data_IF_446999368102
#
_entry.id   IF_446999368102
#
_cell.length_a   1.000
_cell.length_b   1.000
_cell.length_c   1.000
_cell.angle_alpha   90.00
_cell.angle_beta   90.00
_cell.angle_gamma   90.00
#
_symmetry.space_group_name_H-M   'P 1'
#
loop_
_entity.id
_entity.type
_entity.pdbx_description
1 polymer ?
#
# COMPACT_ATOMS: atom_id res chain seq x y z
N UNK A 1 28.17 -9.31 6.22
CA UNK A 1 28.29 -9.11 7.88
C UNK A 1 26.62 -9.16 8.01
N UNK A 2 26.12 -9.54 8.58
CA UNK A 2 24.59 -8.55 9.29
C UNK A 2 25.17 -7.73 10.50
N UNK A 3 24.68 -6.84 9.54
CA UNK A 3 24.73 -5.13 10.58
C UNK A 3 23.83 -5.14 11.23
N UNK A 4 23.95 -5.22 12.77
CA UNK A 4 22.44 -5.78 13.85
C UNK A 4 22.01 -4.07 13.72
N UNK A 5 21.32 -3.72 12.89
CA UNK A 5 20.45 -2.63 12.93
C UNK A 5 20.05 -2.20 14.27
N UNK A 6 20.22 -1.14 14.71
CA UNK A 6 19.66 -0.43 16.19
C UNK A 6 18.17 0.11 16.00
N UNK A 7 17.07 -0.85 16.47
CA UNK A 7 15.90 -0.47 16.50
C UNK A 7 15.63 1.29 16.39
N UNK A 8 16.27 1.79 17.34
CA UNK A 8 15.90 3.14 17.42
C UNK A 8 16.70 3.98 16.08
N UNK A 9 17.55 3.63 15.10
CA UNK A 9 18.17 4.63 14.48
C UNK A 9 17.19 3.97 12.66
N UNK A 10 15.93 2.87 12.61
CA UNK A 10 15.58 2.55 11.51
C UNK A 10 14.97 3.18 10.77
N UNK A 11 14.35 3.99 11.41
CA UNK A 11 13.69 5.47 10.51
C UNK A 11 14.71 6.01 10.18
N UNK A 12 16.11 7.02 10.39
CA UNK A 12 16.86 7.60 10.10
C UNK A 12 17.62 7.22 8.71
N UNK A 13 18.13 5.59 9.28
CA UNK A 13 18.40 4.95 8.14
C UNK A 13 17.61 4.57 6.96
N UNK A 14 16.23 4.38 7.07
CA UNK A 14 15.20 4.17 5.98
C UNK A 14 15.38 5.26 4.90
N UNK A 15 15.35 6.69 5.57
CA UNK A 15 15.37 8.20 5.25
C UNK A 15 17.04 8.44 4.58
N UNK A 16 17.73 7.95 4.85
CA UNK A 16 19.46 7.78 4.21
C UNK A 16 19.21 7.00 3.26
N UNK A 17 18.84 5.78 3.27
CA UNK A 17 18.93 5.11 1.88
C UNK A 17 17.63 5.70 1.01
N UNK A 18 16.80 5.81 1.08
CA UNK A 18 15.94 6.40 0.19
C UNK A 18 16.40 7.39 -0.41
N UNK A 19 17.00 8.34 0.16
CA UNK A 19 17.67 9.77 -0.42
C UNK A 19 18.75 8.88 -0.70
N UNK A 20 20.08 8.27 -0.45
CA UNK A 20 21.14 7.50 -1.28
C UNK A 20 20.58 7.28 -2.59
N UNK A 21 19.18 6.14 -2.55
CA UNK A 21 19.17 4.96 -3.92
C UNK A 21 18.02 5.99 -4.46
N UNK A 22 17.18 6.88 -4.76
CA UNK A 22 16.13 7.55 -5.28
C UNK A 22 15.80 6.69 -6.11
N UNK A 23 14.83 5.84 -5.50
CA UNK A 23 14.55 4.58 -6.91
C UNK A 23 13.13 4.86 -7.41
N UNK A 24 13.55 4.33 -8.41
CA UNK A 24 12.20 4.39 -9.53
C UNK A 24 11.02 3.54 -9.32
N UNK A 25 11.09 2.62 -8.26
CA UNK A 25 10.43 1.64 -7.78
C UNK A 25 10.58 1.81 -6.16
N UNK A 26 9.75 2.68 -5.82
CA UNK A 26 9.45 2.11 -4.06
C UNK A 26 8.08 1.16 -3.91
N UNK A 27 8.35 0.07 -3.29
CA UNK A 27 7.92 -1.09 -2.61
C UNK A 27 7.84 -0.55 -0.86
N UNK A 28 6.95 -0.54 0.03
CA UNK A 28 6.52 -1.09 0.97
C UNK A 28 5.81 -2.06 1.46
N UNK A 29 5.72 -2.28 2.76
CA UNK A 29 5.03 -3.62 3.61
C UNK A 29 5.05 -3.40 5.08
N UNK A 30 4.43 -2.79 5.55
CA UNK A 30 3.92 -2.11 7.39
C UNK A 30 2.94 -2.08 7.38
N UNK A 31 2.19 -1.76 8.96
CA UNK A 31 1.62 -1.48 9.57
C UNK A 31 1.51 0.10 8.56
N UNK A 32 0.09 0.88 8.54
CA UNK A 32 -0.07 2.17 7.98
C UNK A 32 -1.56 2.51 8.36
N UNK A 33 -2.16 3.70 8.11
CA UNK A 33 -3.39 4.19 8.31
C UNK A 33 -3.04 5.18 6.97
N UNK A 34 -3.75 5.75 6.71
CA UNK A 34 -3.85 7.31 5.71
C UNK A 34 -2.80 8.41 6.54
N UNK A 35 -2.83 8.31 7.31
CA UNK A 35 -2.33 9.38 8.21
C UNK A 35 -1.07 9.25 8.95
N UNK A 36 -0.11 7.60 8.45
CA UNK A 36 0.91 7.16 9.10
C UNK A 36 1.71 6.02 8.02
N UNK A 37 3.34 5.84 8.12
CA UNK A 37 3.70 4.49 7.44
C UNK A 37 4.54 4.03 8.72
N UNK A 38 4.21 3.29 9.29
CA UNK A 38 5.29 2.63 10.88
C UNK A 38 6.48 1.57 10.14
N UNK A 39 7.59 2.69 10.97
CA UNK A 39 8.41 1.64 10.74
C UNK A 39 8.66 0.66 11.65
N UNK A 40 9.27 -0.59 11.14
CA UNK A 40 9.26 -1.52 11.74
C UNK A 40 9.74 -1.74 13.28
N UNK A 41 9.28 -2.41 14.16
CA UNK A 41 9.33 -2.65 15.84
C UNK A 41 8.15 -1.16 16.08
N UNK A 42 7.06 -1.08 15.27
CA UNK A 42 6.72 0.55 16.06
C UNK A 42 7.69 1.91 16.52
N UNK A 43 8.72 1.74 16.36
CA UNK A 43 9.56 3.07 15.97
C UNK A 43 9.83 4.24 14.95
N UNK A 44 9.22 5.14 15.23
CA UNK A 44 9.23 5.91 14.35
C UNK A 44 8.26 6.04 12.83
N UNK A 45 7.72 6.93 12.70
CA UNK A 45 6.88 6.81 11.58
C UNK A 45 7.03 8.05 10.21
N UNK A 46 6.87 7.97 9.14
CA UNK A 46 6.41 8.50 8.20
C UNK A 46 4.70 9.02 8.28
N UNK A 47 4.76 10.41 8.06
CA UNK A 47 3.63 11.07 8.41
C UNK A 47 2.90 12.20 7.62
N UNK A 48 2.41 12.41 6.99
CA UNK A 48 1.44 13.42 5.72
C UNK A 48 1.37 14.93 6.50
N UNK A 49 2.49 15.90 6.09
CA UNK A 49 2.32 17.14 6.73
C UNK A 49 2.08 18.32 5.82
N UNK A 50 1.34 19.22 5.83
CA UNK A 50 1.20 20.14 4.15
C UNK A 50 1.79 19.34 2.70
N UNK A 51 1.04 18.34 2.81
CA UNK A 51 1.02 17.36 1.16
C UNK A 51 2.73 16.84 1.12
N UNK A 52 3.90 17.24 1.88
CA UNK A 52 4.73 16.44 2.33
C UNK A 52 5.12 15.63 3.14
N UNK A 53 6.13 14.65 3.08
CA UNK A 53 6.30 13.42 3.85
C UNK A 53 6.92 14.14 5.07
N UNK A 54 6.70 13.51 6.50
CA UNK A 54 7.61 14.37 7.50
C UNK A 54 7.89 12.96 8.40
N UNK A 55 9.44 12.74 8.53
CA UNK A 55 9.79 11.61 9.57
C UNK A 55 9.88 12.41 10.71
N UNK A 56 9.01 11.59 11.60
CA UNK A 56 8.50 11.82 12.96
C UNK A 56 9.14 10.83 14.31
N UNK A 57 10.30 10.35 14.23
CA UNK A 57 11.08 9.94 14.73
C UNK A 57 12.70 11.07 14.95
N UNK A 58 13.55 10.37 16.42
CA UNK A 58 14.62 10.95 16.77
C UNK A 58 15.32 12.17 15.52
N UNK A 59 15.54 12.45 14.71
CA UNK A 59 16.02 13.41 13.91
C UNK A 59 14.70 13.42 13.16
N UNK A 60 13.46 14.49 13.31
CA UNK A 60 12.64 14.96 12.97
C UNK A 60 12.61 15.81 11.68
N UNK A 61 12.38 15.63 10.25
CA UNK A 61 12.63 15.77 8.76
C UNK A 61 11.43 15.63 8.14
N UNK A 62 11.45 16.67 7.18
CA UNK A 62 10.60 17.00 5.96
C UNK A 62 11.73 15.93 4.80
N UNK A 63 10.58 15.24 4.32
CA UNK A 63 11.41 14.62 2.95
C UNK A 63 10.86 15.28 1.85
N UNK A 64 11.21 15.61 0.72
CA UNK A 64 11.25 15.91 -0.25
C UNK A 64 11.71 15.31 -1.54
N UNK A 65 10.54 15.34 -2.74
CA UNK A 65 10.94 14.54 -4.19
C UNK A 65 12.28 15.46 -4.53
N UNK A 66 13.31 14.51 -5.45
CA UNK A 66 14.31 14.70 -6.18
C UNK A 66 13.79 15.15 -7.55
N UNK A 67 12.69 15.27 -8.02
CA UNK A 67 12.29 15.60 -9.62
C UNK A 67 12.21 14.27 -9.93
N UNK A 68 12.58 13.56 -9.38
CA UNK A 68 12.44 12.47 -10.17
C UNK A 68 11.46 11.52 -10.19
N UNK A 69 10.73 10.97 -11.12
CA UNK A 69 9.28 10.49 -11.57
C UNK A 69 9.47 8.87 -10.52
N UNK A 70 8.24 8.50 -9.86
CA UNK A 70 9.09 7.53 -9.45
C UNK A 70 7.31 6.43 -9.54
N UNK A 71 7.09 5.13 -9.28
CA UNK A 71 5.81 4.80 -9.23
C UNK A 71 5.76 3.69 -7.52
N UNK A 72 4.61 3.97 -6.70
CA UNK A 72 5.02 3.71 -5.89
C UNK A 72 4.11 2.41 -5.38
N UNK A 73 4.05 1.18 -4.84
CA UNK A 73 3.46 0.26 -4.84
C UNK A 73 3.53 0.03 -3.28
N UNK A 74 2.45 0.27 -2.78
CA UNK A 74 2.29 0.17 -0.99
C UNK A 74 1.74 -1.38 -0.72
N UNK A 75 2.35 -2.56 -0.61
CA UNK A 75 2.27 -3.59 -0.83
C UNK A 75 1.94 -4.06 0.84
N UNK A 76 0.82 -4.13 1.19
CA UNK A 76 0.96 -4.54 2.27
C UNK A 76 0.36 -4.02 3.75
N UNK A 77 0.33 -1.77 2.80
CA UNK A 77 0.05 -1.05 3.97
C UNK A 77 -1.12 -0.94 4.09
N UNK A 78 -2.13 -1.10 5.65
CA UNK A 78 -3.38 -0.82 5.43
C UNK A 78 -3.85 0.82 5.36
N UNK A 79 -5.30 0.86 4.72
CA UNK A 79 -5.67 2.42 4.37
C UNK A 79 -4.77 3.29 3.59
N UNK A 80 -3.87 3.08 3.55
CA UNK A 80 -2.15 3.76 2.77
C UNK A 80 -2.84 4.70 1.45
N UNK A 81 -3.26 3.72 0.81
CA UNK A 81 -4.32 4.77 -0.87
C UNK A 81 -5.49 5.62 -0.05
N UNK A 82 -5.82 5.64 1.09
CA UNK A 82 -6.99 5.73 1.32
C UNK A 82 -7.21 7.98 1.58
N UNK A 83 -7.81 8.65 1.00
CA UNK A 83 -8.09 9.53 1.00
C UNK A 83 -8.97 10.82 1.83
N UNK A 84 -9.38 9.86 1.89
CA UNK A 84 -10.84 10.69 2.89
C UNK A 84 -11.32 12.07 2.96
N UNK A 85 -10.88 12.78 1.56
CA UNK A 85 -11.31 13.70 1.18
C UNK A 85 -10.41 14.99 2.34
N UNK A 86 -9.25 14.18 2.86
CA UNK A 86 -8.27 14.96 3.34
C UNK A 86 -7.12 15.01 2.71
N UNK A 87 -6.56 16.38 2.29
CA UNK A 87 -5.24 16.81 1.42
C UNK A 87 -4.04 16.43 2.88
N UNK A 88 -3.96 16.21 4.24
CA UNK A 88 -3.26 15.64 4.87
C UNK A 88 -3.40 13.86 5.18
N UNK A 89 -2.98 13.70 3.72
CA UNK A 89 -3.17 11.99 3.40
C UNK A 89 -1.80 11.40 3.07
N UNK A 90 -1.24 9.81 3.12
CA UNK A 90 0.02 9.63 2.93
C UNK A 90 -0.39 9.55 1.18
N UNK A 91 -1.70 9.05 1.07
CA UNK A 91 -1.30 9.11 -0.68
C UNK A 91 -1.06 10.92 -1.53
N UNK A 92 -1.47 11.76 -0.79
CA UNK A 92 -1.11 13.18 -1.13
C UNK A 92 -0.23 13.52 -0.89
N UNK A 93 0.54 12.63 0.17
CA UNK A 93 2.22 13.27 0.37
C UNK A 93 2.70 13.00 -0.42
N UNK A 94 2.99 11.33 -0.79
CA UNK A 94 3.38 10.79 -2.07
C UNK A 94 3.64 11.58 -3.80
N UNK A 95 1.94 11.79 -3.84
CA UNK A 95 2.19 12.16 -4.89
C UNK A 95 2.34 13.51 -5.41
N UNK A 96 2.04 14.33 -4.15
CA UNK A 96 2.74 15.76 -4.32
C UNK A 96 3.70 16.15 -3.63
N UNK A 97 4.07 15.91 -2.91
CA UNK A 97 5.77 16.06 -2.16
C UNK A 97 7.01 14.96 -2.71
N UNK A 98 6.90 14.08 -3.06
CA UNK A 98 7.82 12.69 -3.57
C UNK A 98 7.92 12.51 -4.69
N UNK A 99 7.35 13.07 -5.32
CA UNK A 99 7.33 13.27 -7.20
C UNK A 99 6.79 11.52 -7.37
N UNK A 100 6.15 10.64 -6.94
CA UNK A 100 4.94 9.52 -7.22
C UNK A 100 3.95 10.06 -8.08
N UNK A 101 4.33 9.68 -9.71
CA UNK A 101 3.75 9.91 -10.71
C UNK A 101 2.16 8.71 -10.65
N UNK A 102 2.77 7.57 -10.17
CA UNK A 102 1.81 6.85 -9.42
C UNK A 102 1.36 6.05 -8.36
N UNK A 103 0.55 5.96 -7.89
CA UNK A 103 0.56 4.79 -5.94
C UNK A 103 -0.47 3.89 -6.43
N UNK A 104 -0.11 2.50 -5.98
CA UNK A 104 -1.18 1.87 -5.72
C UNK A 104 -1.24 1.56 -4.09
N UNK A 105 -2.45 1.71 -3.91
CA UNK A 105 -2.44 1.30 -2.00
C UNK A 105 -3.60 0.88 -1.86
N UNK A 106 -3.72 0.30 -0.44
CA UNK A 106 -5.14 0.04 -0.32
C UNK A 106 -5.70 1.13 0.35
N UNK A 107 -7.25 0.74 0.24
CA UNK A 107 -7.92 2.52 0.23
C UNK A 107 -8.54 1.41 2.05
N UNK A 108 -8.71 0.73 1.98
CA UNK A 108 -9.80 -0.64 3.08
C UNK A 108 -8.45 -1.37 4.18
N UNK A 109 -8.71 -2.00 5.29
CA UNK A 109 -7.30 -2.53 5.73
C UNK A 109 -7.48 -3.67 5.46
N UNK A 110 -5.81 -4.18 4.92
CA UNK A 110 -5.78 -5.43 4.19
C UNK A 110 -4.71 -6.30 5.11
N UNK A 111 -4.37 -7.55 4.48
CA UNK A 111 -3.92 -8.17 5.35
C UNK A 111 -2.72 -8.72 4.76
N UNK A 112 -1.25 -8.99 5.20
CA UNK A 112 -0.30 -9.41 4.82
C UNK A 112 -0.17 -10.67 3.69
N UNK A 113 0.75 -9.96 2.21
CA UNK A 113 1.03 -11.21 1.56
C UNK A 113 -0.22 -11.77 0.45
N UNK A 114 -1.15 -11.42 0.30
CA UNK A 114 -2.25 -12.14 -0.34
C UNK A 114 -1.92 -11.21 -1.88
N UNK A 115 -2.39 -11.69 -2.86
CA UNK A 115 -3.20 -11.69 -4.22
C UNK A 115 -1.91 -10.14 -4.75
N UNK A 116 -0.99 -10.68 -5.28
CA UNK A 116 0.29 -10.15 -6.34
C UNK A 116 0.27 -8.75 -6.09
N UNK A 117 0.08 -8.07 -4.83
CA UNK A 117 0.68 -7.06 -4.15
C UNK A 117 0.42 -6.19 -5.60
N UNK A 118 -1.32 -6.04 -5.80
CA UNK A 118 -1.71 -4.93 -6.62
C UNK A 118 -1.31 -4.76 -8.12
N UNK A 119 -0.67 -5.64 -8.18
CA UNK A 119 0.19 -5.91 -10.01
C UNK A 119 1.43 -5.91 -9.83
N UNK A 120 1.47 -5.39 -9.25
CA UNK A 120 3.57 -5.48 -8.58
C UNK A 120 3.97 -7.00 -9.48
N UNK A 121 3.58 -8.20 -9.49
CA UNK A 121 4.18 -9.16 -9.77
C UNK A 121 3.60 -9.26 -11.60
N UNK A 122 2.86 -8.66 -11.68
CA UNK A 122 2.84 -8.69 -13.56
C UNK A 122 3.46 -7.60 -14.16
N UNK A 123 3.37 -6.30 -13.53
CA UNK A 123 4.59 -5.28 -13.66
C UNK A 123 6.03 -5.74 -13.67
N UNK A 124 6.29 -6.22 -12.79
CA UNK A 124 7.65 -6.34 -12.78
C UNK A 124 7.93 -7.75 -13.10
N UNK A 125 7.23 -8.76 -13.71
CA UNK A 125 7.67 -9.78 -14.57
C UNK A 125 7.55 -9.75 -16.19
N UNK A 126 7.32 -8.59 -16.16
CA UNK A 126 6.84 -8.03 -17.65
C UNK A 126 7.00 -6.93 -18.24
N UNK A 127 8.19 -6.20 -17.39
CA UNK A 127 8.96 -4.98 -17.65
C UNK A 127 9.01 -4.61 -18.80
N UNK A 128 8.89 -3.17 -19.23
CA UNK A 128 8.32 -2.84 -20.68
C UNK A 128 7.88 -3.23 -21.19
N UNK A 129 6.77 -3.82 -21.01
CA UNK A 129 6.07 -5.05 -21.98
C UNK A 129 4.48 -4.54 -21.42
N UNK A 130 4.36 -4.62 -19.81
CA UNK A 130 3.01 -3.70 -19.82
C UNK A 130 3.14 -2.60 -19.40
N UNK A 131 2.07 -2.17 -19.47
CA UNK A 131 1.85 -0.77 -18.68
C UNK A 131 1.70 -0.89 -17.26
N UNK A 132 1.77 0.04 -16.73
CA UNK A 132 0.94 0.03 -15.27
C UNK A 132 -0.05 -0.65 -14.28
N UNK A 133 -1.12 0.39 -15.60
CA UNK A 133 -2.96 -0.43 -15.57
C UNK A 133 -3.40 -1.41 -16.02
N UNK A 134 -2.29 -1.94 -17.22
CA UNK A 134 -2.92 -3.33 -17.65
C UNK A 134 -1.63 -4.14 -16.67
N UNK A 135 -0.85 -4.27 -16.18
CA UNK A 135 -0.09 -4.60 -14.39
C UNK A 135 -1.68 -5.04 -13.66
N UNK A 136 -2.08 -3.72 -13.15
CA UNK A 136 -3.23 -3.90 -12.14
C UNK A 136 -4.35 -4.71 -12.77
N UNK A 137 -4.98 -4.00 -13.68
CA UNK A 137 -6.28 -4.59 -14.77
C UNK A 137 -5.78 -6.37 -14.21
N UNK A 138 -4.53 -7.22 -15.08
CA UNK A 138 -4.59 -8.27 -15.03
C UNK A 138 -4.17 -8.85 -13.59
N UNK A 139 -3.86 -8.23 -12.65
CA UNK A 139 -3.85 -8.82 -11.30
C UNK A 139 -5.86 -8.81 -10.88
N UNK A 140 -6.63 -7.67 -11.11
CA UNK A 140 -7.91 -8.09 -10.68
C UNK A 140 -8.43 -9.38 -11.59
N UNK A 141 -7.81 -9.19 -12.71
CA UNK A 141 -8.63 -10.33 -13.05
C UNK A 141 -8.16 -12.10 -12.80
N UNK A 142 -6.92 -11.98 -12.51
CA UNK A 142 -6.66 -12.97 -11.85
C UNK A 142 -7.27 -13.63 -10.32
N UNK A 143 -7.19 -11.90 -9.74
CA UNK A 143 -7.79 -12.10 -8.59
C UNK A 143 -9.81 -12.69 -8.33
N UNK A 144 -10.14 -12.41 -9.17
CA UNK A 144 -11.79 -12.32 -10.06
C UNK A 144 -11.59 -13.94 -9.73
N UNK A 145 -11.12 -14.32 -10.79
CA UNK A 145 -10.75 -16.16 -11.41
C UNK A 145 -10.73 -16.89 -9.82
N UNK A 146 -9.50 -16.24 -9.06
CA UNK A 146 -9.23 -17.06 -8.13
C UNK A 146 -10.51 -17.02 -6.91
N UNK A 147 -11.21 -15.59 -6.94
CA UNK A 147 -12.41 -16.01 -5.96
C UNK A 147 -13.61 -16.69 -6.41
N UNK A 148 -13.54 -16.52 -7.79
CA UNK A 148 -14.73 -17.42 -8.91
C UNK A 148 -14.12 -19.04 -8.52
N UNK A 149 -13.28 -19.26 -8.46
CA UNK A 149 -12.67 -20.76 -8.19
C UNK A 149 -12.77 -21.42 -6.83
N UNK A 150 -12.41 -20.69 -5.81
CA UNK A 150 -12.51 -20.51 -3.89
C UNK A 150 -13.85 -20.34 -3.27
N UNK A 151 -14.91 -19.56 -3.93
CA UNK A 151 -16.14 -18.84 -3.72
C UNK A 151 -17.15 -18.71 -4.82
N UNK A 152 -16.92 -19.42 -5.66
CA UNK A 152 -18.21 -19.36 -6.60
C UNK A 152 -19.15 -18.46 -6.02
N UNK A 153 -20.27 -18.72 -5.46
CA UNK A 153 -21.09 -17.87 -4.82
C UNK A 153 -21.05 -16.09 -4.71
N UNK A 154 -19.87 -15.58 -4.18
CA UNK A 154 -19.42 -14.75 -4.05
C UNK A 154 -19.45 -13.45 -5.14
N UNK A 155 -19.28 -14.11 -6.46
CA UNK A 155 -18.98 -13.53 -7.77
C UNK A 155 -20.90 -13.58 -8.39
N UNK A 156 -21.16 -14.51 -8.07
CA UNK A 156 -22.92 -14.70 -8.86
C UNK A 156 -24.02 -14.64 -8.03
N UNK A 157 -24.09 -14.35 -6.83
CA UNK A 157 -25.41 -14.10 -5.76
C UNK A 157 -25.18 -12.80 -5.25
N UNK A 158 -26.12 -11.98 -5.51
CA UNK A 158 -26.76 -10.92 -4.55
C UNK A 158 -27.52 -11.22 -3.53
N UNK A 159 -26.05 -11.39 -2.64
CA UNK A 159 -26.61 -11.93 -1.01
C UNK A 159 -27.40 -10.78 -0.41
N UNK A 160 -28.79 -10.44 -0.39
CA UNK A 160 -29.37 -9.55 0.63
C UNK A 160 -28.65 -10.27 2.10
N UNK A 161 -27.72 -8.58 2.61
CA UNK A 161 -27.13 -8.75 3.76
C UNK A 161 -27.94 -8.98 4.88
N UNK A 162 -29.64 -8.76 4.67
CA UNK A 162 -30.77 -8.68 5.54
C UNK A 162 -30.67 -10.27 5.94
N UNK A 163 -29.94 -11.50 4.86
CA UNK A 163 -30.50 -12.80 5.25
C UNK A 163 -28.81 -13.82 5.75
N UNK A 164 -27.76 -12.94 5.79
CA UNK A 164 -26.40 -12.95 6.84
C UNK A 164 -26.66 -13.33 7.90
N UNK A 165 -26.44 -14.13 8.77
CA UNK A 165 -26.32 -14.10 9.96
C UNK A 165 -25.09 -12.95 10.03
N UNK A 166 -25.18 -12.17 11.48
CA UNK A 166 -23.62 -11.20 11.31
C UNK A 166 -22.86 -11.58 11.81
N UNK A 167 -22.05 -12.67 11.99
CA UNK A 167 -21.28 -13.21 11.99
C UNK A 167 -20.64 -13.92 10.92
N UNK A 168 -21.51 -14.27 9.56
CA UNK A 168 -21.15 -14.84 8.76
C UNK A 168 -20.90 -13.85 7.77
N UNK A 169 -21.84 -12.66 7.95
CA UNK A 169 -21.65 -11.41 7.29
C UNK A 169 -20.13 -10.82 7.93
N UNK A 170 -19.64 -10.44 8.65
CA UNK A 170 -18.19 -9.97 9.23
C UNK A 170 -17.37 -10.74 8.54
N UNK A 171 -17.34 -12.47 8.45
CA UNK A 171 -16.17 -12.81 8.13
C UNK A 171 -16.18 -12.71 6.49
N UNK A 172 -17.51 -12.62 5.84
CA UNK A 172 -17.57 -12.44 4.40
C UNK A 172 -17.02 -11.03 3.81
N UNK A 173 -17.42 -10.19 4.75
CA UNK A 173 -16.74 -8.54 3.98
C UNK A 173 -15.30 -8.70 4.73
N UNK A 174 -14.73 -9.11 5.54
CA UNK A 174 -13.45 -9.76 5.58
C UNK A 174 -12.90 -10.14 4.98
N UNK A 175 -13.20 -11.25 4.41
CA UNK A 175 -12.43 -11.77 3.33
C UNK A 175 -12.93 -11.00 2.11
N UNK A 176 -13.48 -10.59 1.54
CA UNK A 176 -13.87 -10.17 0.08
C UNK A 176 -12.75 -8.72 0.65
N UNK A 177 -12.90 -7.99 1.30
CA UNK A 177 -11.61 -7.08 1.68
C UNK A 177 -10.57 -7.23 1.55
N UNK A 178 -10.37 -7.95 2.05
CA UNK A 178 -8.83 -8.74 2.15
C UNK A 178 -8.36 -9.02 0.58
N UNK A 179 -9.57 -10.17 0.17
CA UNK A 179 -8.80 -10.39 -1.89
C UNK A 179 -9.38 -8.88 -2.57
N UNK A 180 -9.99 -7.91 -2.40
CA UNK A 180 -9.83 -7.25 -3.29
C UNK A 180 -9.55 -5.97 -2.75
N UNK A 181 -8.96 -5.61 -1.55
CA UNK A 181 -8.18 -4.78 -1.00
C UNK A 181 -7.72 -3.66 -1.36
N UNK A 182 -8.71 -3.05 -2.66
CA UNK A 182 -8.18 -2.14 -3.63
C UNK A 182 -9.42 -1.34 -3.88
N UNK A 183 -10.43 -1.39 -3.06
CA UNK A 183 -11.72 -0.92 -3.83
C UNK A 183 -11.83 0.59 -2.48
#
# INVERSE_FOLDING_TARGET
KNEQINKWEILDKWVEKYKEIDPDLLVTSSHATEKNLEMPFTVGNLKPRGGRLYADFMTPEFLDGTAHPRVYFAAGNCLIGNIDNDPESMAVAWLSGMDATSMIGYVVTTWYGRNGWGGLKYWVANAGRLTLAQAVYLNQQDMLRTENEWHPKMLTVNYPFSEIEFGQREMFEKQFKTVTGQQ
#
